data_IF_601163284973
#
_entry.id   IF_601163284973
#
_cell.length_a   1.000
_cell.length_b   1.000
_cell.length_c   1.000
_cell.angle_alpha   90.00
_cell.angle_beta   90.00
_cell.angle_gamma   90.00
#
_symmetry.space_group_name_H-M   'P 1'
#
loop_
_entity.id
_entity.type
_entity.pdbx_description
1 polymer ?
#
# COMPACT_ATOMS: atom_id res chain seq x y z
N UNK A 1 28.25 21.06 0.02
CA UNK A 1 27.01 21.77 -0.46
C UNK A 1 25.52 21.54 -0.17
N UNK A 2 24.83 21.94 1.09
CA UNK A 2 23.86 22.21 0.99
C UNK A 2 22.94 22.87 0.34
N UNK A 3 22.10 22.54 -0.80
CA UNK A 3 21.58 23.51 -2.10
C UNK A 3 20.48 24.33 -1.35
N UNK A 4 19.97 24.89 -0.50
CA UNK A 4 18.83 25.73 -0.01
C UNK A 4 19.88 26.23 1.40
N UNK A 5 20.65 26.53 1.73
CA UNK A 5 21.41 27.30 2.60
C UNK A 5 20.54 27.00 4.20
N UNK A 6 19.72 26.37 4.76
CA UNK A 6 19.27 26.04 5.77
C UNK A 6 19.47 25.02 6.49
N UNK A 7 20.32 25.37 7.49
CA UNK A 7 20.76 23.92 8.61
C UNK A 7 19.82 23.19 8.79
N UNK A 8 20.43 21.81 8.50
CA UNK A 8 19.06 20.51 8.47
C UNK A 8 18.87 20.77 9.99
N UNK A 9 17.31 20.83 10.05
CA UNK A 9 17.07 20.73 11.45
C UNK A 9 17.78 19.65 12.38
N UNK A 10 17.82 20.13 13.68
CA UNK A 10 18.07 18.93 14.61
C UNK A 10 17.46 17.57 14.92
N UNK A 11 17.81 16.92 13.96
CA UNK A 11 17.04 15.18 14.24
C UNK A 11 16.96 14.63 15.93
N UNK A 12 16.40 14.32 16.45
CA UNK A 12 16.20 14.21 17.89
C UNK A 12 15.83 12.20 17.16
N UNK A 13 16.31 11.93 18.68
CA UNK A 13 15.85 10.22 18.47
C UNK A 13 14.93 9.74 18.76
N UNK A 14 13.68 10.12 18.57
CA UNK A 14 12.12 9.55 19.04
C UNK A 14 11.76 8.64 18.52
N UNK A 15 11.23 7.65 19.53
CA UNK A 15 11.24 6.23 19.46
C UNK A 15 10.00 5.82 19.08
N UNK A 16 9.71 5.94 17.29
CA UNK A 16 8.77 6.12 16.50
C UNK A 16 8.28 4.49 16.20
N UNK A 17 9.20 3.97 16.02
CA UNK A 17 9.03 2.16 15.57
C UNK A 17 8.41 1.38 16.40
N UNK A 18 8.71 1.16 17.47
CA UNK A 18 7.98 0.38 19.09
C UNK A 18 6.78 0.96 19.18
N UNK A 19 5.91 2.14 19.52
CA UNK A 19 4.35 2.78 19.50
C UNK A 19 3.80 2.21 18.32
N UNK A 20 4.74 2.89 16.92
CA UNK A 20 4.08 2.55 15.46
C UNK A 20 3.90 0.92 15.22
N UNK A 21 4.49 0.06 15.91
CA UNK A 21 4.52 -1.50 15.71
C UNK A 21 3.27 -1.86 15.35
N UNK A 22 2.27 -1.89 16.21
CA UNK A 22 1.17 -2.39 16.09
C UNK A 22 -0.09 -1.81 14.46
N UNK A 23 0.48 -0.57 14.44
CA UNK A 23 -0.27 0.08 13.03
C UNK A 23 0.31 -0.51 12.32
N UNK A 24 1.67 -0.89 11.67
CA UNK A 24 2.50 -1.33 10.85
C UNK A 24 1.82 -2.44 10.55
N UNK A 25 1.55 -3.40 11.55
CA UNK A 25 1.67 -4.41 11.92
C UNK A 25 -0.07 -4.56 10.66
N UNK A 26 -1.03 -4.06 11.61
CA UNK A 26 -2.34 -4.01 11.52
C UNK A 26 -2.24 -3.62 9.84
N UNK A 27 -1.69 -2.63 9.58
CA UNK A 27 -1.41 -2.46 7.95
C UNK A 27 -0.82 -3.04 6.79
N UNK A 28 0.06 -3.74 7.12
CA UNK A 28 0.39 -5.36 6.08
C UNK A 28 -1.01 -6.18 6.14
N UNK A 29 -1.66 -6.73 7.56
CA UNK A 29 -2.88 -7.34 7.27
C UNK A 29 -3.85 -6.50 6.06
N UNK A 30 -4.11 -5.65 6.56
CA UNK A 30 -5.12 -5.32 5.82
C UNK A 30 -5.03 -5.00 4.33
N UNK A 31 -3.58 -4.27 4.00
CA UNK A 31 -3.16 -4.31 2.42
C UNK A 31 -3.31 -5.94 1.95
N UNK A 32 -2.75 -7.00 2.77
CA UNK A 32 -3.15 -8.10 2.08
C UNK A 32 -4.28 -8.76 2.04
N UNK A 33 -5.44 -8.60 2.96
CA UNK A 33 -6.82 -8.89 2.76
C UNK A 33 -7.09 -8.04 1.48
N UNK A 34 -7.08 -6.60 1.41
CA UNK A 34 -7.88 -6.38 0.67
C UNK A 34 -7.34 -6.60 -0.99
N UNK A 35 -6.07 -6.83 -1.00
CA UNK A 35 -5.49 -7.25 -2.48
C UNK A 35 -6.06 -8.56 -2.41
N UNK A 36 -6.23 -9.93 -1.61
CA UNK A 36 -6.88 -10.97 -1.97
C UNK A 36 -7.91 -10.70 -1.73
N UNK A 37 -8.97 -10.21 -1.58
CA UNK A 37 -10.46 -9.51 -1.72
C UNK A 37 -10.54 -9.48 -2.68
N UNK A 38 -9.59 -8.10 -3.21
CA UNK A 38 -9.59 -7.40 -4.89
C UNK A 38 -9.73 -8.79 -5.63
N UNK A 39 -8.59 -9.26 -5.35
CA UNK A 39 -8.35 -10.47 -6.74
C UNK A 39 -9.46 -11.54 -7.16
N UNK A 40 -10.42 -11.86 -5.72
CA UNK A 40 -11.70 -12.72 -6.06
C UNK A 40 -12.47 -11.98 -6.69
N UNK A 41 -12.80 -10.76 -6.27
CA UNK A 41 -14.21 -9.74 -6.67
C UNK A 41 -13.95 -9.72 -7.97
N UNK A 42 -12.70 -9.43 -8.48
CA UNK A 42 -12.60 -9.39 -9.90
C UNK A 42 -12.78 -10.72 -11.09
N UNK A 43 -12.43 -11.43 -10.53
CA UNK A 43 -13.09 -13.13 -11.28
C UNK A 43 -14.29 -13.28 -11.31
N UNK A 44 -15.35 -12.56 -10.41
CA UNK A 44 -16.76 -12.45 -10.46
C UNK A 44 -17.53 -12.38 -11.94
N UNK A 45 -18.82 -13.23 -11.60
CA UNK A 45 -19.70 -12.95 -13.27
C UNK A 45 -19.58 -11.52 -13.67
N UNK A 46 -19.88 -10.76 -12.66
CA UNK A 46 -20.12 -9.04 -12.38
C UNK A 46 -18.85 -8.35 -13.26
N UNK A 47 -17.85 -8.74 -12.73
CA UNK A 47 -16.49 -8.11 -13.06
C UNK A 47 -15.64 -8.62 -14.13
N UNK A 48 -15.76 -10.21 -14.44
CA UNK A 48 -14.69 -10.93 -14.86
C UNK A 48 -14.57 -10.15 -16.38
N UNK A 49 -15.85 -9.89 -17.21
CA UNK A 49 -15.62 -9.08 -18.56
C UNK A 49 -15.47 -7.55 -18.49
N UNK A 50 -14.95 -6.47 -17.25
CA UNK A 50 -15.31 -5.48 -17.50
C UNK A 50 -14.22 -5.21 -18.19
N UNK A 51 -13.91 -3.99 -19.02
CA UNK A 51 -12.75 -3.67 -20.05
C UNK A 51 -11.87 -2.76 -19.14
N UNK A 52 -12.03 -2.52 -17.96
CA UNK A 52 -11.12 -1.74 -16.87
C UNK A 52 -10.28 -2.75 -16.26
N UNK A 53 -11.08 -4.43 -16.02
CA UNK A 53 -10.70 -5.10 -15.15
C UNK A 53 -9.02 -5.99 -15.66
N UNK A 54 -8.15 -5.40 -14.81
CA UNK A 54 -6.64 -5.55 -15.28
C UNK A 54 -6.57 -7.07 -15.50
N UNK A 55 -7.36 -7.90 -14.84
CA UNK A 55 -7.43 -9.14 -14.89
C UNK A 55 -7.95 -9.93 -16.48
N UNK A 56 -8.96 -9.57 -16.96
CA UNK A 56 -9.78 -9.43 -18.35
C UNK A 56 -8.47 -9.50 -19.64
N UNK A 57 -7.77 -8.43 -19.66
CA UNK A 57 -6.49 -8.17 -20.23
C UNK A 57 -5.32 -8.91 -20.53
N UNK A 58 -5.22 -10.10 -19.43
CA UNK A 58 -4.53 -10.69 -19.55
C UNK A 58 -4.78 -12.18 -20.46
N UNK A 59 -6.21 -12.62 -20.43
CA UNK A 59 -6.85 -13.57 -20.68
C UNK A 59 -7.00 -13.61 -22.61
N UNK A 60 -6.28 -12.76 -23.34
CA UNK A 60 -6.14 -12.65 -24.75
C UNK A 60 -4.41 -12.69 -25.10
#
# INVERSE_FOLDING_TARGET
>A
MTWLGARALKKYPTPVLKPMAPFFAAGLVIAYGINSAQNAMMKSDEWKNDARNPLAKKAH
#
